data_IF_465710075648
#
_entry.id   IF_465710075648
#
_cell.length_a   1.000
_cell.length_b   1.000
_cell.length_c   1.000
_cell.angle_alpha   90.00
_cell.angle_beta   90.00
_cell.angle_gamma   90.00
#
_symmetry.space_group_name_H-M   'P 1'
#
loop_
_entity.id
_entity.type
_entity.pdbx_description
1 polymer ?
#
# COMPACT_ATOMS: atom_id res chain seq x y z
N UNK A 1 -34.45 -20.00 12.19
CA UNK A 1 -35.76 -18.95 11.87
C UNK A 1 -35.69 -17.36 11.98
N UNK A 2 -34.91 -16.59 12.32
CA UNK A 2 -34.21 -15.26 11.70
C UNK A 2 -34.20 -15.00 10.57
N UNK A 3 -33.39 -15.53 9.68
CA UNK A 3 -32.97 -15.46 8.55
C UNK A 3 -34.74 -15.13 7.70
N UNK A 4 -35.81 -15.79 7.70
CA UNK A 4 -36.45 -16.25 6.86
C UNK A 4 -38.00 -14.73 7.67
N UNK A 5 -37.69 -15.05 8.75
CA UNK A 5 -38.37 -13.24 9.45
C UNK A 5 -37.80 -12.61 8.81
N UNK A 6 -36.53 -11.80 9.22
CA UNK A 6 -36.06 -10.76 8.73
C UNK A 6 -36.20 -10.54 7.22
N UNK A 7 -36.40 -11.55 6.09
CA UNK A 7 -36.33 -11.49 5.01
C UNK A 7 -38.00 -10.27 4.29
N UNK A 8 -38.83 -11.18 5.31
CA UNK A 8 -40.29 -11.28 5.35
C UNK A 8 -40.44 -9.45 6.11
N UNK A 9 -39.65 -8.83 7.05
CA UNK A 9 -39.76 -7.67 7.35
C UNK A 9 -39.31 -6.79 6.56
N UNK A 10 -38.20 -7.01 6.12
CA UNK A 10 -37.42 -6.48 5.04
C UNK A 10 -38.48 -6.10 4.01
N UNK A 11 -39.46 -7.51 3.19
CA UNK A 11 -40.47 -7.07 2.06
C UNK A 11 -41.06 -5.88 2.45
N UNK A 12 -41.67 -6.19 3.70
CA UNK A 12 -42.61 -4.99 3.92
C UNK A 12 -42.32 -3.79 4.47
N UNK A 13 -41.35 -3.56 5.00
CA UNK A 13 -40.60 -1.88 5.11
C UNK A 13 -40.26 -1.30 3.38
N UNK A 14 -40.24 -2.34 2.60
CA UNK A 14 -39.37 -1.81 0.77
C UNK A 14 -41.38 -1.28 0.77
N UNK A 15 -42.16 -2.48 0.66
CA UNK A 15 -43.52 -2.94 0.15
C UNK A 15 -44.11 -1.33 0.93
N UNK A 16 -44.28 -0.80 1.92
CA UNK A 16 -44.42 0.28 2.59
C UNK A 16 -43.90 1.48 1.90
N UNK A 17 -43.01 2.12 1.98
CA UNK A 17 -42.02 2.80 1.10
C UNK A 17 -42.55 3.15 0.01
N UNK A 18 -42.38 2.00 -0.68
CA UNK A 18 -42.97 2.05 -2.38
C UNK A 18 -44.38 2.13 -2.45
N UNK A 19 -45.40 1.90 -1.63
CA UNK A 19 -46.59 2.31 -1.56
C UNK A 19 -47.05 3.97 -1.22
N UNK A 20 -46.12 4.84 -0.32
CA UNK A 20 -46.11 5.87 0.49
C UNK A 20 -45.16 6.83 -0.64
N UNK A 21 -44.39 5.94 -1.68
CA UNK A 21 -43.85 6.80 -2.87
C UNK A 21 -45.34 7.37 -4.11
N UNK A 22 -46.29 5.78 -4.29
CA UNK A 22 -46.60 6.06 -5.61
C UNK A 22 -48.19 6.76 -4.74
N UNK A 23 -48.38 6.93 -3.51
CA UNK A 23 -49.62 7.90 -3.54
C UNK A 23 -48.97 9.59 -2.47
N UNK A 24 -48.22 9.66 -3.29
CA UNK A 24 -47.34 11.00 -1.89
C UNK A 24 -49.06 12.55 -2.34
N UNK A 25 -48.97 12.13 -3.92
CA UNK A 25 -49.42 13.28 -4.64
C UNK A 25 -51.07 13.12 -3.51
N UNK A 26 -51.43 12.20 -2.92
CA UNK A 26 -53.38 11.84 -2.20
C UNK A 26 -53.22 11.87 -0.50
N UNK A 27 -51.47 11.98 0.06
CA UNK A 27 -51.16 12.10 1.36
C UNK A 27 -51.92 13.82 1.86
N UNK A 28 -52.12 13.93 3.02
CA UNK A 28 -52.79 15.08 3.65
C UNK A 28 -50.46 16.02 3.87
N UNK A 29 -50.78 17.39 3.96
CA UNK A 29 -49.65 17.89 3.93
C UNK A 29 -48.90 17.71 4.66
N UNK A 30 -49.32 17.45 6.07
CA UNK A 30 -48.58 17.20 7.95
C UNK A 30 -47.92 15.68 7.53
N UNK A 31 -49.05 14.98 7.25
CA UNK A 31 -48.46 13.19 7.34
C UNK A 31 -47.37 13.18 6.29
N UNK A 32 -47.00 13.73 5.08
CA UNK A 32 -46.42 14.26 4.30
C UNK A 32 -44.55 14.61 4.27
N UNK A 33 -45.26 15.31 5.41
CA UNK A 33 -43.77 15.87 5.88
C UNK A 33 -43.28 15.29 7.20
N UNK A 34 -44.08 14.67 7.72
CA UNK A 34 -43.45 13.41 8.98
C UNK A 34 -42.83 12.72 7.88
N UNK A 35 -43.70 11.65 6.81
CA UNK A 35 -43.21 10.70 5.96
C UNK A 35 -41.56 11.19 5.54
N UNK A 36 -41.81 11.75 4.83
CA UNK A 36 -40.66 12.49 4.10
C UNK A 36 -39.32 12.72 5.41
N UNK A 37 -39.22 13.19 6.41
CA UNK A 37 -38.50 13.03 7.62
C UNK A 37 -38.07 11.93 7.85
N UNK A 38 -39.17 10.83 8.15
CA UNK A 38 -38.51 9.74 8.07
C UNK A 38 -38.22 9.02 7.06
N UNK A 39 -38.35 9.55 5.96
CA UNK A 39 -37.53 8.54 4.72
C UNK A 39 -36.27 8.83 4.64
N UNK A 40 -35.68 10.57 4.98
CA UNK A 40 -34.42 11.10 5.44
C UNK A 40 -33.87 10.53 6.00
N UNK A 41 -34.34 10.01 7.37
CA UNK A 41 -33.53 9.34 8.08
C UNK A 41 -33.31 7.94 7.91
N UNK A 42 -34.37 7.54 7.49
CA UNK A 42 -33.55 5.66 6.80
C UNK A 42 -32.76 5.76 5.72
N UNK A 43 -32.48 7.31 4.69
CA UNK A 43 -32.08 7.05 4.11
C UNK A 43 -30.16 7.50 4.41
N UNK A 44 -30.17 8.51 5.61
CA UNK A 44 -28.72 8.94 5.87
C UNK A 44 -28.01 7.58 6.13
N UNK A 45 -29.33 6.25 7.34
CA UNK A 45 -28.23 5.28 7.92
C UNK A 45 -28.02 4.40 6.71
N UNK A 46 -28.57 4.07 5.80
CA UNK A 46 -28.34 3.32 4.16
C UNK A 46 -27.27 3.66 3.60
N UNK A 47 -26.82 4.99 3.52
CA UNK A 47 -25.88 5.48 2.78
C UNK A 47 -24.38 5.53 3.69
N UNK A 48 -24.74 5.83 4.79
CA UNK A 48 -24.02 5.47 5.53
C UNK A 48 -23.44 3.94 6.21
N UNK A 49 -24.17 3.03 5.90
CA UNK A 49 -23.89 1.47 5.60
C UNK A 49 -23.22 1.25 4.30
N UNK A 50 -23.57 1.26 3.21
CA UNK A 50 -23.37 1.80 1.64
C UNK A 50 -22.13 2.10 1.91
N UNK A 51 -21.23 3.06 2.01
CA UNK A 51 -20.18 3.77 2.39
C UNK A 51 -19.59 2.77 3.16
N UNK A 52 -19.75 2.29 4.41
CA UNK A 52 -19.24 1.03 4.82
C UNK A 52 -18.83 0.22 4.12
N UNK A 53 -19.81 -0.51 3.36
CA UNK A 53 -19.87 -1.80 2.88
C UNK A 53 -18.87 -1.55 1.38
N UNK A 54 -19.57 -0.66 0.61
CA UNK A 54 -18.63 -0.37 -0.72
C UNK A 54 -17.24 0.00 -0.01
N UNK A 55 -16.28 0.17 1.26
CA UNK A 55 -15.29 0.58 1.64
C UNK A 55 -14.64 -0.80 1.85
N UNK A 56 -15.50 -2.11 2.74
CA UNK A 56 -15.44 -3.17 2.81
C UNK A 56 -15.30 -4.15 1.52
N UNK A 57 -16.03 -3.96 0.60
CA UNK A 57 -16.54 -5.03 -0.34
C UNK A 57 -15.41 -4.65 -1.80
N UNK A 58 -15.19 -3.29 -2.07
CA UNK A 58 -14.32 -2.36 -3.12
C UNK A 58 -13.08 -2.11 -2.30
N UNK A 59 -12.12 -3.01 -2.60
CA UNK A 59 -10.80 -3.31 -2.19
C UNK A 59 -9.93 -4.16 -2.30
N UNK A 60 -8.70 -4.61 -2.69
CA UNK A 60 -8.06 -5.02 -2.63
C UNK A 60 -8.15 -5.99 -1.39
N UNK A 61 -8.27 -7.63 -2.01
CA UNK A 61 -8.42 -8.52 -0.67
C UNK A 61 -7.37 -8.45 0.01
N UNK A 62 -7.39 -8.51 1.78
CA UNK A 62 -5.94 -8.66 2.57
C UNK A 62 -5.49 -9.77 1.79
N UNK A 63 -3.95 -9.77 1.72
CA UNK A 63 -3.12 -11.13 1.20
C UNK A 63 -2.74 -10.98 0.06
N UNK A 64 -4.05 -10.24 -0.78
CA UNK A 64 -3.69 -10.07 -2.25
C UNK A 64 -2.21 -10.00 -2.49
N UNK A 65 -1.55 -10.74 -3.61
CA UNK A 65 -0.24 -10.97 -3.91
C UNK A 65 -0.49 -10.52 -5.52
N UNK A 66 -1.72 -10.11 -6.30
CA UNK A 66 -1.77 -9.79 -7.68
C UNK A 66 -1.37 -9.34 -7.93
N UNK A 67 -0.97 -8.68 -8.80
CA UNK A 67 -0.32 -7.35 -9.76
C UNK A 67 0.33 -7.69 -11.27
N UNK A 68 0.60 -6.43 -12.39
CA UNK A 68 1.39 -6.71 -13.36
C UNK A 68 2.65 -7.14 -13.44
N UNK A 69 2.99 -8.32 -13.98
CA UNK A 69 4.32 -8.29 -14.08
C UNK A 69 4.62 -8.32 -15.26
N UNK A 70 6.28 -8.16 -15.81
CA UNK A 70 6.79 -8.43 -17.42
C UNK A 70 6.54 -9.64 -17.52
N UNK A 71 6.42 -9.90 -18.81
CA UNK A 71 6.75 -11.52 -19.68
C UNK A 71 7.98 -12.12 -19.32
N UNK A 72 7.92 -13.45 -18.78
CA UNK A 72 9.49 -14.38 -18.33
C UNK A 72 9.86 -13.72 -17.02
N UNK A 73 8.90 -13.10 -16.47
CA UNK A 73 8.63 -12.95 -14.67
C UNK A 73 8.66 -14.98 -14.25
N UNK A 74 9.97 -14.84 -13.54
CA UNK A 74 9.66 -16.06 -12.63
C UNK A 74 9.80 -16.16 -11.19
N UNK A 75 9.76 -14.78 -10.57
CA UNK A 75 9.82 -14.68 -9.85
C UNK A 75 8.95 -13.20 -9.06
N UNK A 76 7.85 -13.35 -8.25
CA UNK A 76 7.36 -11.66 -8.14
C UNK A 76 7.11 -11.82 -6.25
N UNK A 77 7.05 -10.56 -5.62
CA UNK A 77 6.28 -10.36 -4.40
C UNK A 77 6.25 -8.93 -4.21
N UNK A 78 5.21 -8.78 -2.98
CA UNK A 78 5.13 -7.76 -2.27
C UNK A 78 5.25 -8.35 -0.55
N UNK A 79 5.99 -7.46 -0.12
CA UNK A 79 6.33 -7.28 1.43
C UNK A 79 4.84 -7.17 2.50
N UNK A 80 4.92 -7.55 3.11
CA UNK A 80 4.12 -8.06 4.20
C UNK A 80 3.31 -6.74 4.59
N UNK A 81 4.36 -5.38 5.07
CA UNK A 81 3.61 -4.24 5.81
C UNK A 81 2.61 -3.78 4.26
N UNK A 82 2.36 -4.28 3.07
CA UNK A 82 1.58 -3.74 2.02
C UNK A 82 0.40 -5.08 2.14
N UNK A 83 0.47 -6.44 2.85
CA UNK A 83 -0.62 -7.32 2.24
C UNK A 83 -0.91 -7.14 3.79
N UNK A 84 -0.88 -7.02 4.68
CA UNK A 84 -1.24 -7.46 5.63
C UNK A 84 -1.25 -6.34 7.12
N UNK A 85 -2.15 -6.21 8.28
CA UNK A 85 -2.13 -5.40 8.85
C UNK A 85 -1.05 -5.64 10.02
N UNK A 86 -0.07 -4.54 10.31
CA UNK A 86 0.42 -4.22 11.07
C UNK A 86 -0.12 -4.58 12.70
N UNK A 87 0.92 -5.45 13.72
CA UNK A 87 0.02 -5.49 15.09
C UNK A 87 0.24 -3.97 15.44
N UNK A 88 1.23 -3.20 15.42
CA UNK A 88 1.09 -1.76 15.60
C UNK A 88 1.08 -1.00 14.09
N UNK A 89 -0.05 -0.19 14.28
CA UNK A 89 -0.05 0.30 12.70
C UNK A 89 -0.06 1.61 12.70
N UNK A 90 1.07 1.91 13.71
CA UNK A 90 1.78 3.97 13.49
C UNK A 90 2.97 3.69 14.94
N UNK A 91 3.69 4.72 14.56
CA UNK A 91 5.12 5.06 15.49
C UNK A 91 4.89 6.47 15.43
N UNK A 92 5.19 7.10 16.39
CA UNK A 92 5.55 8.49 16.80
C UNK A 92 6.63 8.27 17.43
N UNK A 93 7.51 9.56 16.99
CA UNK A 93 8.29 9.96 17.53
C UNK A 93 9.80 8.93 17.08
N UNK A 94 9.67 8.62 15.88
CA UNK A 94 10.59 7.53 15.28
C UNK A 94 12.18 7.56 15.67
N UNK A 95 13.11 6.76 16.71
CA UNK A 95 13.91 6.88 16.63
C UNK A 95 14.93 6.37 15.27
N UNK A 96 16.13 6.50 15.50
CA UNK A 96 17.44 6.41 14.35
C UNK A 96 16.90 4.80 13.92
N UNK A 97 17.34 4.23 14.25
CA UNK A 97 16.20 2.87 13.44
C UNK A 97 15.10 2.50 14.79
N UNK A 98 14.26 2.19 13.82
CA UNK A 98 12.81 1.56 14.34
C UNK A 98 12.05 0.25 13.27
N UNK A 99 11.87 -0.57 13.72
CA UNK A 99 11.27 -2.19 13.27
C UNK A 99 10.19 -1.85 12.91
N UNK A 100 9.34 -1.54 11.96
CA UNK A 100 7.91 -1.74 11.47
C UNK A 100 7.51 -2.85 11.65
N UNK A 101 8.11 -3.95 11.04
CA UNK A 101 7.39 -5.24 10.57
C UNK A 101 8.58 -6.33 11.28
N UNK A 102 8.21 -7.74 10.70
CA UNK A 102 9.58 -8.73 10.21
C UNK A 102 10.50 -8.75 9.17
N UNK A 103 9.78 -7.21 7.85
CA UNK A 103 11.06 -7.35 7.07
C UNK A 103 11.13 -5.93 7.28
N UNK A 104 10.56 -4.99 7.77
CA UNK A 104 10.83 -3.81 7.27
C UNK A 104 11.29 -3.10 8.46
N UNK A 105 12.75 -2.27 7.94
CA UNK A 105 13.19 -1.44 9.77
C UNK A 105 13.43 0.11 8.90
N UNK A 106 13.11 1.31 9.43
CA UNK A 106 12.99 2.21 9.06
C UNK A 106 14.26 3.02 9.77
N UNK A 107 15.31 3.53 8.93
CA UNK A 107 16.77 4.30 9.47
C UNK A 107 16.76 5.88 9.24
N UNK A 108 17.58 6.55 10.31
CA UNK A 108 17.50 8.16 9.65
C UNK A 108 18.52 8.66 10.29
N UNK A 109 19.02 9.71 10.19
CA UNK A 109 19.94 10.64 10.27
C UNK A 109 19.89 11.53 11.43
N UNK A 110 18.54 12.30 11.49
CA UNK A 110 17.46 13.42 11.66
C UNK A 110 17.71 13.12 13.23
N UNK A 111 18.30 14.44 14.38
CA UNK A 111 18.12 13.86 15.44
C UNK A 111 17.02 14.77 16.36
N UNK A 112 16.14 15.08 15.38
CA UNK A 112 14.64 15.91 16.32
C UNK A 112 13.59 14.36 16.38
N UNK A 113 13.93 13.50 15.50
CA UNK A 113 13.05 12.18 15.92
C UNK A 113 11.62 12.77 15.12
N UNK A 114 11.21 13.99 14.71
CA UNK A 114 10.03 15.07 14.55
C UNK A 114 8.82 13.96 12.79
N UNK A 115 9.43 12.56 13.26
CA UNK A 115 9.47 11.49 12.30
C UNK A 115 7.97 10.56 12.81
N UNK A 116 6.64 10.28 12.06
CA UNK A 116 5.70 9.33 12.23
C UNK A 116 5.64 8.40 11.34
N UNK A 117 5.14 7.23 11.50
CA UNK A 117 5.41 6.38 10.17
C UNK A 117 3.41 5.47 10.93
N UNK A 118 3.15 5.16 9.81
CA UNK A 118 1.86 4.99 10.22
C UNK A 118 1.40 3.99 9.10
N UNK A 119 1.14 3.05 8.72
CA UNK A 119 0.37 1.80 8.19
C UNK A 119 -1.30 2.33 7.95
N UNK A 120 -1.45 2.44 7.12
CA UNK A 120 -2.94 3.06 6.10
C UNK A 120 -3.64 2.23 5.29
N UNK A 121 -5.04 1.97 5.33
CA UNK A 121 -5.75 1.12 4.77
C UNK A 121 -6.29 1.92 3.41
N UNK A 122 -5.72 1.26 2.30
CA UNK A 122 -5.87 1.60 0.69
C UNK A 122 -7.08 1.53 0.86
N UNK A 123 -7.67 2.20 0.00
CA UNK A 123 -8.86 2.61 -0.17
C UNK A 123 -9.90 2.64 -2.04
N UNK A 124 -9.05 2.87 -2.74
CA UNK A 124 -9.42 3.43 -3.97
C UNK A 124 -9.19 2.23 -4.64
N UNK A 125 -10.32 1.99 -6.07
CA UNK A 125 -10.64 1.05 -6.77
C UNK A 125 -9.71 0.14 -7.25
N UNK A 126 -8.67 1.24 -8.02
CA UNK A 126 -7.20 0.59 -8.48
C UNK A 126 -6.55 0.78 -7.69
N UNK A 127 -6.42 0.65 -6.02
CA UNK A 127 -5.44 0.10 -5.10
C UNK A 127 -5.71 -1.24 -5.45
N UNK A 128 -4.17 -1.74 -5.71
CA UNK A 128 -3.83 -3.51 -5.76
C UNK A 128 -3.63 -4.24 -4.36
N UNK A 129 -2.87 -3.13 -3.35
CA UNK A 129 -1.55 -3.27 -1.97
C UNK A 129 -3.20 -3.10 -1.20
N UNK A 130 -3.59 -4.00 -0.08
CA UNK A 130 -4.27 -3.35 0.52
C UNK A 130 -4.04 -2.41 1.95
N UNK A 131 -2.77 -2.40 2.07
CA UNK A 131 -1.85 -1.32 2.86
C UNK A 131 -1.37 -0.24 2.09
N UNK A 132 -0.65 0.85 3.12
CA UNK A 132 0.37 1.95 2.45
C UNK A 132 1.10 2.14 3.68
N UNK A 133 2.42 2.02 3.09
CA UNK A 133 3.07 3.69 4.91
C UNK A 133 2.87 4.65 4.24
N UNK A 134 3.05 5.66 5.45
CA UNK A 134 2.36 6.89 5.82
C UNK A 134 3.86 7.38 6.73
N UNK A 135 4.51 8.26 6.15
CA UNK A 135 5.65 8.80 6.31
C UNK A 135 5.50 10.39 6.64
N UNK A 136 5.25 10.29 7.90
CA UNK A 136 4.81 12.49 8.43
C UNK A 136 6.53 12.80 8.76
N UNK A 137 6.80 13.88 7.74
CA UNK A 137 8.01 14.62 9.21
C UNK A 137 7.81 15.80 9.35
N UNK A 138 7.93 16.30 10.09
CA UNK A 138 7.94 17.88 10.54
C UNK A 138 8.70 18.44 10.25
N UNK A 139 9.63 18.46 11.32
CA UNK A 139 11.40 18.96 11.54
C UNK A 139 12.58 17.83 11.08
N UNK A 140 12.70 18.27 10.04
CA UNK A 140 14.04 16.87 9.64
C UNK A 140 15.38 17.78 9.43
N UNK A 141 15.91 17.66 10.12
CA UNK A 141 17.63 18.37 10.12
C UNK A 141 18.57 16.85 10.19
N UNK A 142 18.35 16.34 9.02
CA UNK A 142 19.34 15.18 8.72
C UNK A 142 18.99 15.21 7.01
N UNK A 143 19.83 14.19 6.42
CA UNK A 143 20.54 14.27 5.01
C UNK A 143 19.14 12.73 4.98
N UNK A 144 19.18 11.57 5.37
CA UNK A 144 17.74 10.85 4.72
C UNK A 144 16.72 10.40 5.56
N UNK A 145 16.06 9.85 5.28
CA UNK A 145 14.80 8.58 6.38
C UNK A 145 14.62 7.39 4.94
N UNK A 146 15.33 6.01 5.36
CA UNK A 146 15.41 5.00 4.80
C UNK A 146 14.63 3.78 5.20
N UNK A 147 13.71 3.54 4.39
CA UNK A 147 13.04 1.91 4.77
C UNK A 147 14.09 1.09 3.91
N UNK A 148 14.76 -0.16 4.89
CA UNK A 148 15.08 -1.44 5.01
C UNK A 148 14.47 -2.27 4.79
N UNK A 149 13.84 -2.96 3.89
CA UNK A 149 12.93 -4.02 3.26
C UNK A 149 14.04 -5.05 2.97
N UNK A 150 13.84 -6.86 3.69
CA UNK A 150 14.73 -7.57 3.54
C UNK A 150 13.65 -8.45 2.80
N UNK A 151 14.26 -8.48 1.25
CA UNK A 151 13.88 -9.53 0.62
C UNK A 151 13.56 -11.02 1.02
N UNK A 152 12.45 -11.93 0.79
CA UNK A 152 12.46 -13.57 1.44
C UNK A 152 13.24 -14.22 0.69
N UNK A 153 14.36 -15.66 1.30
CA UNK A 153 14.58 -16.39 0.43
C UNK A 153 14.94 -16.43 -0.75
N UNK A 154 13.65 -16.85 -1.37
CA UNK A 154 13.17 -17.09 -2.57
C UNK A 154 13.60 -16.14 -3.57
N UNK A 155 13.52 -14.95 -3.62
CA UNK A 155 14.27 -14.10 -4.39
C UNK A 155 15.57 -14.23 -4.74
N UNK A 156 16.40 -14.71 -3.64
CA UNK A 156 18.20 -15.33 -4.29
C UNK A 156 18.15 -16.99 -4.76
N UNK A 157 17.05 -17.46 -4.46
CA UNK A 157 17.04 -18.72 -5.38
C UNK A 157 17.20 -18.84 -6.81
N UNK A 158 18.25 -19.26 -7.27
CA UNK A 158 18.36 -19.29 -8.65
C UNK A 158 18.82 -17.93 -9.58
N UNK A 159 19.08 -17.12 -8.44
CA UNK A 159 19.30 -15.68 -9.11
C UNK A 159 20.71 -15.72 -9.67
N UNK A 160 21.20 -14.89 -11.14
CA UNK A 160 22.33 -15.15 -11.57
C UNK A 160 22.48 -13.68 -12.82
N UNK A 161 23.79 -13.04 -12.85
CA UNK A 161 23.74 -12.09 -13.61
C UNK A 161 22.42 -12.11 -14.93
N UNK A 162 21.97 -12.75 -15.24
CA UNK A 162 21.25 -12.84 -16.62
C UNK A 162 20.16 -12.28 -16.14
N UNK A 163 19.79 -11.65 -14.91
CA UNK A 163 18.52 -11.67 -14.10
C UNK A 163 18.39 -9.78 -14.25
N UNK A 164 17.50 -9.27 -14.36
CA UNK A 164 16.74 -7.90 -14.09
C UNK A 164 16.07 -7.81 -12.69
N UNK A 165 16.03 -7.46 -11.73
CA UNK A 165 15.04 -7.34 -10.76
C UNK A 165 14.20 -5.75 -10.99
N UNK A 166 12.88 -5.73 -11.37
CA UNK A 166 11.98 -4.22 -11.48
C UNK A 166 11.11 -4.30 -10.11
N UNK A 167 11.64 -3.42 -9.75
CA UNK A 167 11.20 -2.34 -8.15
C UNK A 167 10.04 -1.98 -8.89
N UNK A 168 8.58 -1.81 -9.04
CA UNK A 168 7.60 -0.85 -8.96
C UNK A 168 6.63 -0.19 -7.60
N UNK A 169 6.72 1.14 -7.46
CA UNK A 169 6.78 1.68 -6.23
C UNK A 169 5.63 3.00 -6.48
N UNK A 170 4.02 2.85 -5.87
CA UNK A 170 3.66 4.07 -6.02
C UNK A 170 4.03 4.84 -4.80
N UNK A 171 4.41 6.09 -5.01
CA UNK A 171 4.87 6.92 -4.10
C UNK A 171 3.89 8.83 -4.43
N UNK A 172 3.26 8.79 -3.19
CA UNK A 172 2.66 10.29 -3.22
C UNK A 172 2.97 11.45 -2.32
N UNK A 173 3.68 12.33 -2.49
CA UNK A 173 3.99 13.32 -1.26
C UNK A 173 3.40 14.64 -1.20
N UNK A 174 3.55 15.23 -0.54
CA UNK A 174 2.46 17.02 -0.67
C UNK A 174 3.42 17.70 -0.75
N UNK A 175 4.67 17.59 -0.82
CA UNK A 175 5.71 18.24 -1.29
C UNK A 175 6.68 16.84 -2.18
N UNK A 176 7.06 17.54 -3.70
CA UNK A 176 7.99 16.90 -4.60
C UNK A 176 10.03 16.54 -3.70
N UNK A 177 10.15 15.72 -4.13
CA UNK A 177 11.39 15.31 -3.16
C UNK A 177 12.04 13.91 -4.19
N UNK A 178 13.29 13.91 -4.09
CA UNK A 178 13.88 12.77 -4.67
C UNK A 178 13.50 11.38 -3.45
N UNK A 179 13.16 10.50 -4.25
CA UNK A 179 13.48 8.99 -3.94
C UNK A 179 14.29 7.93 -4.63
N UNK A 180 15.31 7.75 -3.64
CA UNK A 180 16.23 6.79 -4.05
C UNK A 180 15.74 5.44 -3.70
N UNK A 181 16.42 4.33 -4.34
CA UNK A 181 15.99 2.88 -4.18
C UNK A 181 17.62 2.12 -4.05
N UNK A 182 18.04 1.63 -3.27
CA UNK A 182 18.88 0.93 -3.48
C UNK A 182 19.06 -0.87 -3.28
N UNK A 183 19.55 -1.45 -4.23
CA UNK A 183 19.17 -2.59 -4.10
C UNK A 183 20.86 -3.40 -3.53
N UNK A 184 20.44 -4.19 -2.33
CA UNK A 184 21.80 -4.82 -2.00
C UNK A 184 22.09 -6.13 -2.02
N UNK A 185 22.74 -7.06 -2.78
CA UNK A 185 22.85 -8.17 -2.36
C UNK A 185 24.52 -8.52 -2.08
N UNK A 186 23.69 -9.49 -0.75
CA UNK A 186 25.13 -10.32 0.32
C UNK A 186 25.54 -11.65 -0.69
N UNK A 187 26.63 -11.83 -1.10
CA UNK A 187 27.51 -12.80 -1.33
C UNK A 187 28.90 -13.42 -0.70
N UNK A 188 28.22 -14.18 0.07
CA UNK A 188 29.42 -14.77 0.98
C UNK A 188 29.33 -13.22 1.75
N UNK A 189 31.30 -13.04 2.29
CA UNK A 189 31.53 -12.06 2.59
C UNK A 189 31.34 -10.17 1.88
N UNK A 190 31.02 -10.13 1.18
CA UNK A 190 30.87 -9.15 0.35
C UNK A 190 29.16 -9.04 0.18
N UNK A 191 29.13 -7.50 -0.44
CA UNK A 191 27.67 -6.95 -0.64
C UNK A 191 27.86 -5.98 -2.05
N UNK A 192 27.08 -6.39 -3.37
CA UNK A 192 27.00 -5.49 -4.37
C UNK A 192 26.05 -4.76 -4.07
N UNK A 193 26.46 -3.24 -4.47
CA UNK A 193 25.22 -2.56 -3.82
C UNK A 193 24.76 -2.06 -5.08
N UNK A 194 23.31 -1.84 -5.85
CA UNK A 194 23.35 -0.77 -6.76
C UNK A 194 22.06 0.13 -6.35
N UNK A 195 22.70 1.57 -6.62
CA UNK A 195 21.71 2.68 -6.36
C UNK A 195 20.95 3.32 -7.99
N UNK A 196 19.68 3.71 -7.72
CA UNK A 196 18.80 4.03 -8.91
C UNK A 196 17.90 4.55 -7.89
N UNK A 197 17.56 6.36 -9.01
CA UNK A 197 16.72 7.43 -8.55
C UNK A 197 15.28 6.80 -9.01
N UNK A 198 14.34 6.55 -8.01
CA UNK A 198 13.02 6.46 -8.66
C UNK A 198 12.32 7.46 -9.34
N UNK A 199 11.46 7.11 -10.46
CA UNK A 199 10.73 8.47 -10.78
C UNK A 199 9.87 8.31 -10.18
N UNK A 200 9.21 9.69 -9.86
CA UNK A 200 7.89 9.83 -8.91
C UNK A 200 7.01 10.55 -10.11
N UNK A 201 7.60 11.23 -11.18
CA UNK A 201 6.59 11.64 -11.93
C UNK A 201 5.80 11.02 -12.91
N UNK A 202 5.30 9.59 -12.99
CA UNK A 202 4.65 8.63 -13.30
C UNK A 202 3.80 8.19 -12.11
N UNK A 203 2.53 7.94 -12.34
CA UNK A 203 1.22 7.23 -11.54
C UNK A 203 2.10 6.03 -10.32
N UNK A 204 3.11 5.62 -11.63
CA UNK A 204 3.82 4.14 -10.62
C UNK A 204 5.24 4.60 -11.67
N UNK A 205 6.09 4.48 -10.69
CA UNK A 205 7.58 4.82 -10.12
C UNK A 205 8.33 3.67 -10.69
N UNK A 206 8.63 3.50 -11.48
CA UNK A 206 9.78 1.66 -11.81
C UNK A 206 10.83 2.17 -11.89
N UNK A 207 11.78 1.00 -11.19
CA UNK A 207 13.27 0.72 -11.68
C UNK A 207 14.05 -0.43 -11.80
N UNK A 208 14.79 -0.47 -12.81
CA UNK A 208 15.26 -1.77 -12.98
C UNK A 208 16.78 -1.83 -12.59
N UNK A 209 17.07 -2.67 -12.06
CA UNK A 209 17.88 -3.40 -11.54
C UNK A 209 19.01 -4.09 -12.25
N UNK A 210 19.42 -3.92 -13.07
CA UNK A 210 20.54 -4.64 -14.41
C UNK A 210 21.81 -5.34 -13.39
N UNK A 211 21.60 -6.74 -13.09
CA UNK A 211 22.86 -7.99 -12.55
C UNK A 211 24.13 -7.61 -13.48
N UNK A 212 24.03 -7.73 -14.70
CA UNK A 212 24.75 -8.15 -15.43
C UNK A 212 26.02 -7.70 -15.46
N UNK A 213 26.30 -6.30 -15.12
CA UNK A 213 27.80 -5.92 -14.62
C UNK A 213 28.21 -5.77 -12.91
N UNK A 214 27.70 -6.38 -12.31
CA UNK A 214 27.98 -7.18 -11.14
C UNK A 214 28.68 -7.94 -10.79
N UNK A 215 29.91 -7.59 -9.93
CA UNK A 215 30.81 -8.30 -9.27
C UNK A 215 30.45 -10.16 -8.51
N UNK A 216 28.78 -10.39 -9.12
CA UNK A 216 28.47 -11.11 -7.96
C UNK A 216 29.44 -13.02 -8.39
N UNK A 217 29.02 -13.21 -7.13
CA UNK A 217 29.40 -14.92 -6.29
C UNK A 217 27.52 -15.75 -6.61
N UNK A 218 27.63 -15.95 -7.58
CA UNK A 218 25.91 -16.46 -7.94
C UNK A 218 25.76 -17.76 -7.04
N UNK A 219 27.29 -18.66 -6.82
CA UNK A 219 26.86 -19.77 -6.03
C UNK A 219 26.99 -19.37 -4.55
N UNK A 220 26.68 -17.95 -4.09
CA UNK A 220 27.18 -17.45 -2.60
C UNK A 220 25.93 -16.40 -2.52
N UNK A 221 25.17 -16.37 -2.70
CA UNK A 221 23.80 -15.57 -2.70
C UNK A 221 23.16 -15.78 -1.48
N UNK A 222 23.61 -15.38 -0.62
CA UNK A 222 23.06 -15.00 0.94
C UNK A 222 21.79 -14.50 1.27
N UNK A 223 21.72 -12.96 0.89
CA UNK A 223 20.64 -12.20 1.29
C UNK A 223 20.98 -10.96 0.40
N UNK A 224 19.18 -10.51 0.44
CA UNK A 224 19.05 -9.30 -0.75
C UNK A 224 18.01 -8.43 0.11
N UNK A 225 18.56 -7.29 0.24
CA UNK A 225 17.39 -6.03 1.24
C UNK A 225 17.52 -4.96 -0.23
N UNK A 226 16.15 -4.23 0.19
CA UNK A 226 16.05 -2.92 -0.84
C UNK A 226 15.51 -2.02 0.06
N UNK A 227 16.63 -0.91 0.04
CA UNK A 227 16.65 0.42 0.56
C UNK A 227 15.97 1.13 -0.54
N UNK A 228 14.31 1.83 0.21
CA UNK A 228 14.24 2.90 -0.45
C UNK A 228 14.08 4.80 0.42
N UNK A 229 15.13 4.98 -0.37
CA UNK A 229 15.48 6.42 0.72
C UNK A 229 15.03 7.92 0.22
N UNK A 230 14.32 8.33 1.49
CA UNK A 230 13.62 9.33 0.97
C UNK A 230 15.04 10.55 1.38
N UNK A 231 15.22 11.75 0.13
CA UNK A 231 15.92 12.40 0.41
C UNK A 231 15.44 13.77 1.06
N UNK A 232 16.44 14.33 2.41
CA UNK A 232 15.78 15.43 3.38
C UNK A 232 13.99 15.74 3.20
N UNK A 233 13.39 14.89 3.73
CA UNK A 233 12.16 14.66 3.77
C UNK A 233 11.77 15.87 4.65
N UNK A 234 12.06 16.96 4.70
CA UNK A 234 11.45 17.90 5.62
C UNK A 234 9.79 18.69 5.43
N UNK A 235 9.53 18.90 6.52
CA UNK A 235 7.98 19.23 6.46
C UNK A 235 7.14 18.58 5.49
N UNK A 236 6.99 17.39 5.27
CA UNK A 236 6.70 16.87 4.57
C UNK A 236 5.66 15.02 4.71
N UNK A 237 4.70 15.11 3.86
CA UNK A 237 4.37 13.76 3.59
C UNK A 237 4.41 12.97 3.07
N UNK A 238 4.86 11.26 2.93
CA UNK A 238 4.85 10.80 1.73
C UNK A 238 4.42 9.61 1.90
N UNK A 239 3.04 9.29 0.95
CA UNK A 239 2.94 7.46 1.16
C UNK A 239 2.92 6.55 0.35
N UNK A 240 4.06 5.70 0.31
CA UNK A 240 4.25 4.80 -0.27
C UNK A 240 3.59 3.68 -0.07
N UNK A 241 2.48 3.67 -1.32
CA UNK A 241 0.82 3.32 -1.78
C UNK A 241 0.96 1.70 -1.90
N UNK A 242 1.66 1.64 -2.51
CA UNK A 242 1.98 -0.23 -2.78
C UNK A 242 3.96 -0.09 -3.43
N UNK A 243 4.05 -1.26 -3.44
CA UNK A 243 5.37 -1.45 -3.88
C UNK A 243 5.86 -3.24 -3.84
N UNK A 244 5.71 -3.42 -5.20
CA UNK A 244 6.49 -4.81 -5.57
C UNK A 244 7.41 -5.25 -6.34
N UNK A 245 8.14 -5.91 -6.05
CA UNK A 245 9.00 -6.42 -6.92
C UNK A 245 9.16 -7.77 -7.54
N UNK A 246 9.79 -8.28 -9.17
CA UNK A 246 9.96 -8.81 -9.71
C UNK A 246 10.86 -9.37 -10.25
N UNK A 247 11.42 -10.34 -10.57
CA UNK A 247 12.54 -11.13 -11.22
C UNK A 247 12.34 -11.59 -12.68
N UNK A 248 12.90 -11.44 -13.73
CA UNK A 248 12.65 -11.88 -14.68
C UNK A 248 14.10 -11.60 -15.94
N UNK A 249 14.67 -12.92 -16.30
CA UNK A 249 15.29 -12.74 -17.23
C UNK A 249 15.64 -11.35 -18.54
N UNK A 250 16.71 -11.35 -18.37
CA UNK A 250 17.00 -9.16 -19.54
C UNK A 250 16.36 -10.30 -20.56
N UNK A 251 15.59 -9.53 -21.67
CA UNK A 251 15.57 -9.73 -23.02
C UNK A 251 17.13 -9.79 -23.52
N UNK A 252 17.04 -10.98 -24.69
CA UNK A 252 18.69 -10.93 -25.18
C UNK A 252 18.16 -9.78 -26.36
N UNK A 253 19.32 -8.88 -26.93
CA UNK A 253 19.96 -8.15 -27.08
C UNK A 253 20.39 -8.69 -28.53
#
# INVERSE_FOLDING_TARGET
MGRVLDRHIHRRILARWSRVAQNVDRVPLSDLRQRRDEARQLRAHLDKMIQKADGRLVRPLIGSTRFSTPLGTDWSWRPDLWREPLSRAGMASVGRKAQLDSQVTSFHDCPLAEIALRQVRNRRDRDLAPFSLSVETLGFVGSFLSLSIELPPTAAQGLTRQHMLRLDCIVESERPLNVFTRLNIQHGPNTEEVLRELETDSPVGSVDFDLAHLTLNERRIEKLWLDVILDKPAMNKVVLRDLTLCRHHRADL
#
